data_IF_886646242324
#
_entry.id   IF_886646242324
#
_cell.length_a   1.000
_cell.length_b   1.000
_cell.length_c   1.000
_cell.angle_alpha   90.00
_cell.angle_beta   90.00
_cell.angle_gamma   90.00
#
_symmetry.space_group_name_H-M   'P 1'
#
loop_
_entity.id
_entity.type
_entity.pdbx_description
1 polymer ?
#
# COMPACT_ATOMS: atom_id res chain seq x y z
N UNK A 1 -48.06 29.04 -13.94
CA UNK A 1 -48.31 30.14 -13.78
C UNK A 1 -47.83 30.62 -12.28
N UNK A 2 -46.81 31.62 -12.29
CA UNK A 2 -46.36 32.47 -11.78
C UNK A 2 -45.16 32.79 -11.91
N UNK A 3 -44.44 33.56 -12.74
CA UNK A 3 -43.01 33.92 -12.62
C UNK A 3 -43.01 35.04 -11.86
N UNK A 4 -41.89 35.42 -11.45
CA UNK A 4 -40.91 36.82 -11.13
C UNK A 4 -39.68 36.53 -10.72
N UNK A 5 -38.72 36.90 -11.44
CA UNK A 5 -38.07 38.20 -11.36
C UNK A 5 -36.68 38.13 -10.43
N UNK A 6 -35.36 38.69 -11.04
CA UNK A 6 -34.40 39.10 -10.39
C UNK A 6 -34.41 40.05 -10.44
N UNK A 7 -33.64 40.81 -9.84
CA UNK A 7 -32.49 42.27 -10.02
C UNK A 7 -31.37 42.21 -10.38
N UNK A 8 -30.69 42.50 -11.16
CA UNK A 8 -28.99 42.73 -11.07
C UNK A 8 -28.51 44.17 -10.26
N UNK A 9 -27.77 44.25 -10.00
CA UNK A 9 -27.14 45.64 -9.85
C UNK A 9 -25.49 45.57 -10.35
N UNK A 10 -25.08 46.27 -11.00
CA UNK A 10 -24.13 46.62 -12.08
C UNK A 10 -23.28 47.87 -11.32
N UNK A 11 -22.01 47.63 -11.27
CA UNK A 11 -20.65 48.89 -11.34
C UNK A 11 -19.73 48.96 -10.16
N UNK A 12 -18.72 49.19 -10.36
CA UNK A 12 -17.26 49.79 -10.52
C UNK A 12 -17.45 51.23 -9.68
N UNK A 13 -16.06 51.21 -9.22
CA UNK A 13 -14.79 51.85 -9.76
C UNK A 13 -13.43 51.06 -9.10
N UNK A 14 -12.65 51.85 -9.81
CA UNK A 14 -11.27 51.97 -9.84
C UNK A 14 -10.67 52.78 -8.95
N UNK A 15 -9.43 52.57 -7.69
CA UNK A 15 -8.49 53.44 -7.98
C UNK A 15 -7.57 53.27 -7.28
N UNK A 16 -5.78 53.40 -8.05
CA UNK A 16 -4.65 53.15 -7.26
C UNK A 16 -4.59 54.59 -6.06
N UNK A 17 -3.67 54.02 -5.24
CA UNK A 17 -2.94 54.94 -4.62
C UNK A 17 -1.28 54.26 -4.42
N UNK A 18 -0.45 54.92 -4.70
CA UNK A 18 1.13 54.38 -4.53
C UNK A 18 1.92 55.33 -3.73
N UNK A 19 2.25 55.32 -2.28
CA UNK A 19 3.65 55.89 -2.29
C UNK A 19 4.49 55.35 -1.58
N UNK A 20 5.58 55.43 -1.72
CA UNK A 20 6.93 55.02 -1.48
C UNK A 20 7.14 56.60 -0.47
N UNK A 21 8.13 55.66 0.51
CA UNK A 21 9.05 56.67 1.58
C UNK A 21 10.44 55.92 2.10
N UNK A 22 11.28 55.95 1.27
CA UNK A 22 12.79 55.44 2.29
C UNK A 22 12.79 56.79 3.51
N UNK A 23 13.57 56.43 4.30
CA UNK A 23 14.99 56.90 5.26
C UNK A 23 15.15 55.94 6.44
N UNK A 24 16.43 55.94 6.14
CA UNK A 24 17.84 55.93 7.20
C UNK A 24 18.49 55.59 8.37
N UNK A 25 18.96 54.85 8.59
CA UNK A 25 20.57 55.12 9.52
C UNK A 25 20.11 55.62 10.92
N UNK A 26 20.84 55.08 12.17
CA UNK A 26 21.72 54.79 12.87
C UNK A 26 21.70 53.77 13.76
N UNK A 27 22.78 52.97 13.86
CA UNK A 27 23.78 52.78 14.80
C UNK A 27 24.43 53.58 16.01
N UNK A 28 24.22 53.21 17.23
CA UNK A 28 25.06 52.46 18.03
C UNK A 28 25.45 51.86 18.95
N UNK A 29 25.68 51.11 19.89
CA UNK A 29 26.36 51.13 20.91
C UNK A 29 25.97 50.05 21.83
N UNK A 30 26.10 48.93 22.22
CA UNK A 30 26.76 48.14 23.09
C UNK A 30 26.31 47.42 24.60
N UNK A 31 26.00 46.45 24.71
CA UNK A 31 26.79 46.03 26.28
C UNK A 31 26.05 44.12 25.97
N UNK A 32 27.53 43.26 26.20
CA UNK A 32 27.65 41.40 26.26
C UNK A 32 27.31 41.29 27.40
N UNK A 33 27.41 39.94 28.07
CA UNK A 33 27.45 38.80 27.07
C UNK A 33 26.32 37.54 27.84
N UNK A 34 25.88 36.85 27.20
CA UNK A 34 25.57 35.31 27.52
C UNK A 34 25.56 34.47 26.37
N UNK A 35 26.35 33.91 26.53
CA UNK A 35 26.63 33.02 25.67
C UNK A 35 26.12 31.56 25.65
N UNK A 36 24.84 31.10 24.59
CA UNK A 36 24.03 29.76 24.71
C UNK A 36 24.83 29.26 23.50
N UNK A 37 25.79 28.01 23.34
CA UNK A 37 26.52 27.20 22.14
C UNK A 37 25.01 27.13 21.14
N UNK A 38 25.20 27.64 20.06
CA UNK A 38 24.62 27.19 19.06
C UNK A 38 25.06 26.46 18.26
N UNK A 39 23.74 24.99 18.79
CA UNK A 39 24.34 23.74 17.63
C UNK A 39 24.24 23.44 16.40
N UNK A 40 25.33 23.87 15.82
CA UNK A 40 24.84 23.91 14.27
C UNK A 40 24.59 22.51 13.59
N UNK A 41 23.54 22.43 13.27
CA UNK A 41 23.18 21.33 13.20
C UNK A 41 23.65 21.39 11.27
N UNK A 42 24.78 20.31 11.39
CA UNK A 42 25.33 20.18 10.09
C UNK A 42 23.98 19.39 9.11
N UNK A 43 23.74 19.54 7.79
CA UNK A 43 22.73 19.35 6.92
C UNK A 43 23.41 17.67 6.77
N UNK A 44 22.48 16.76 6.88
CA UNK A 44 22.88 15.26 6.89
C UNK A 44 22.67 14.98 5.36
N UNK A 45 23.81 14.97 4.99
CA UNK A 45 24.02 15.06 2.97
C UNK A 45 24.01 13.25 3.24
N UNK A 46 22.57 13.00 2.62
CA UNK A 46 22.59 11.56 2.54
C UNK A 46 22.88 11.58 0.76
N UNK A 47 24.21 10.42 1.06
CA UNK A 47 24.96 9.95 -0.09
C UNK A 47 23.86 9.74 -1.32
N UNK A 48 24.26 9.88 -2.42
CA UNK A 48 23.33 9.86 -3.39
C UNK A 48 23.75 8.46 -3.92
N UNK A 49 22.26 7.39 -3.61
CA UNK A 49 21.99 6.06 -4.36
C UNK A 49 22.98 5.77 -5.27
N UNK A 50 23.61 5.96 -5.57
CA UNK A 50 24.30 5.14 -7.11
C UNK A 50 23.35 3.67 -7.46
N UNK A 51 22.41 4.23 -8.27
CA UNK A 51 21.82 3.26 -9.00
C UNK A 51 22.86 2.19 -9.93
N UNK A 52 23.11 0.74 -9.09
CA UNK A 52 23.94 -0.06 -9.59
C UNK A 52 23.37 -0.29 -10.89
N UNK A 53 23.59 -0.01 -12.25
CA UNK A 53 23.30 -0.01 -13.63
C UNK A 53 23.34 -1.72 -14.14
N UNK A 54 22.93 -2.45 -14.58
CA UNK A 54 22.53 -3.69 -14.87
C UNK A 54 23.35 -4.61 -14.39
N UNK A 55 23.42 -5.45 -13.08
CA UNK A 55 23.85 -6.52 -12.92
C UNK A 55 23.44 -7.98 -13.46
N UNK A 56 24.71 -8.61 -13.71
CA UNK A 56 24.17 -9.67 -14.54
C UNK A 56 23.04 -10.61 -14.46
N UNK A 57 22.66 -11.69 -15.25
CA UNK A 57 20.94 -12.31 -15.10
C UNK A 57 21.47 -12.78 -13.93
N UNK A 58 20.72 -13.07 -12.85
CA UNK A 58 20.72 -13.86 -11.58
C UNK A 58 20.09 -15.02 -12.20
N UNK A 59 20.35 -15.85 -11.59
CA UNK A 59 19.60 -17.45 -11.62
C UNK A 59 17.73 -17.37 -11.56
N UNK A 60 17.57 -17.59 -13.00
CA UNK A 60 16.33 -17.62 -13.17
C UNK A 60 15.70 -18.18 -11.76
N UNK A 61 14.44 -17.36 -10.99
CA UNK A 61 14.00 -17.98 -9.81
C UNK A 61 14.49 -17.90 -8.37
N UNK A 62 15.87 -17.63 -8.36
CA UNK A 62 16.49 -17.39 -6.93
C UNK A 62 16.99 -16.00 -7.12
N UNK A 63 16.29 -15.25 -6.84
CA UNK A 63 16.18 -13.27 -6.46
C UNK A 63 17.39 -13.35 -5.33
N UNK A 64 18.10 -12.33 -5.20
CA UNK A 64 19.05 -12.63 -3.97
C UNK A 64 18.67 -10.98 -3.43
N UNK A 65 18.05 -10.60 -4.30
CA UNK A 65 17.51 -8.64 -3.74
C UNK A 65 16.21 -8.49 -4.41
N UNK A 66 15.48 -7.52 -3.77
CA UNK A 66 14.42 -7.31 -4.56
C UNK A 66 14.08 -6.13 -5.81
N UNK A 67 14.07 -6.30 -7.17
CA UNK A 67 13.88 -4.98 -7.98
C UNK A 67 13.05 -3.82 -7.36
N UNK A 68 14.09 -2.58 -8.37
CA UNK A 68 13.86 -1.58 -7.54
C UNK A 68 13.55 -0.61 -9.01
N UNK A 69 11.69 -0.41 -8.82
CA UNK A 69 11.28 0.10 -10.10
C UNK A 69 11.25 2.08 -10.24
N UNK A 70 11.66 2.47 -10.99
CA UNK A 70 11.53 4.45 -10.85
C UNK A 70 10.55 4.58 -11.80
N UNK A 71 9.59 4.96 -11.12
CA UNK A 71 8.35 5.63 -11.53
C UNK A 71 8.52 6.94 -12.49
N UNK A 72 9.51 7.59 -12.12
CA UNK A 72 9.56 9.23 -12.87
C UNK A 72 10.27 8.34 -14.25
N UNK A 73 10.55 7.12 -14.75
CA UNK A 73 10.80 6.71 -16.04
C UNK A 73 10.14 6.64 -16.95
N UNK A 74 8.63 6.68 -16.55
CA UNK A 74 7.32 6.54 -17.49
C UNK A 74 7.02 8.17 -18.29
N UNK A 75 8.01 9.00 -17.92
CA UNK A 75 7.69 10.82 -18.44
C UNK A 75 8.28 10.18 -19.84
N UNK A 76 8.86 9.96 -20.01
CA UNK A 76 9.76 9.87 -21.71
C UNK A 76 9.18 8.28 -22.17
N UNK A 77 9.18 7.97 -23.69
CA UNK A 77 8.87 6.96 -24.61
C UNK A 77 9.65 5.67 -24.29
N UNK A 78 11.28 6.60 -24.19
CA UNK A 78 12.27 4.96 -24.04
C UNK A 78 12.50 4.93 -22.88
N UNK A 79 11.98 5.90 -21.22
CA UNK A 79 11.85 5.05 -19.94
C UNK A 79 10.96 4.17 -19.59
N UNK A 80 9.68 4.46 -20.07
CA UNK A 80 8.58 3.91 -20.84
C UNK A 80 8.86 2.24 -20.76
N UNK A 81 9.61 2.27 -21.95
CA UNK A 81 9.99 0.78 -22.13
C UNK A 81 10.46 0.15 -21.42
N UNK A 82 11.45 0.89 -21.16
CA UNK A 82 12.40 0.27 -19.86
C UNK A 82 11.85 0.12 -18.59
N UNK A 83 10.70 1.22 -18.11
CA UNK A 83 9.88 0.59 -16.95
C UNK A 83 9.03 -0.93 -17.45
N UNK A 84 8.21 -1.24 -18.29
CA UNK A 84 7.88 -1.96 -18.42
C UNK A 84 8.34 -3.14 -18.64
N UNK A 85 9.54 -3.42 -19.29
CA UNK A 85 10.66 -4.67 -19.44
C UNK A 85 10.73 -4.82 -17.55
N UNK A 86 11.45 -3.87 -16.65
CA UNK A 86 11.52 -4.47 -15.61
C UNK A 86 10.40 -4.49 -14.53
N UNK A 87 9.41 -4.40 -14.79
CA UNK A 87 8.48 -4.99 -14.31
C UNK A 87 7.89 -5.74 -14.72
N UNK A 88 8.09 -6.62 -15.99
CA UNK A 88 7.70 -7.89 -16.79
C UNK A 88 8.59 -9.13 -15.94
N UNK A 89 9.78 -8.44 -15.98
CA UNK A 89 10.88 -9.25 -14.69
C UNK A 89 10.52 -9.43 -13.84
N UNK A 90 10.37 -8.21 -12.78
CA UNK A 90 10.41 -8.17 -11.80
C UNK A 90 8.23 -9.17 -11.06
N UNK A 91 7.53 -9.20 -12.34
CA UNK A 91 6.20 -10.09 -11.75
C UNK A 91 6.10 -11.20 -12.08
N UNK A 92 7.28 -11.27 -12.98
CA UNK A 92 7.41 -12.94 -13.50
C UNK A 92 8.29 -13.58 -12.46
N UNK A 93 9.49 -13.03 -12.18
CA UNK A 93 10.20 -14.02 -11.32
C UNK A 93 10.72 -13.59 -9.89
N UNK A 94 10.17 -12.54 -9.46
CA UNK A 94 10.34 -11.91 -8.03
C UNK A 94 9.15 -12.24 -7.25
N UNK A 95 8.02 -11.28 -7.97
CA UNK A 95 6.42 -10.95 -7.24
C UNK A 95 6.81 -10.05 -6.32
N UNK A 96 7.75 -9.05 -6.17
CA UNK A 96 8.10 -8.20 -5.40
C UNK A 96 8.65 -7.09 -6.05
N UNK A 97 8.28 -6.32 -5.72
CA UNK A 97 9.23 -4.64 -6.20
C UNK A 97 9.52 -3.80 -5.14
N UNK A 98 10.53 -2.86 -5.30
CA UNK A 98 10.33 -1.81 -4.74
C UNK A 98 10.06 -0.20 -6.10
N UNK A 99 8.83 0.66 -5.67
CA UNK A 99 8.56 1.46 -6.43
C UNK A 99 9.36 2.72 -5.70
N UNK A 100 10.32 3.04 -6.49
CA UNK A 100 11.03 4.43 -6.47
C UNK A 100 9.82 5.55 -6.87
N UNK A 101 9.79 6.78 -6.34
CA UNK A 101 9.15 8.08 -7.00
C UNK A 101 7.98 7.94 -7.51
N UNK A 102 6.57 7.30 -6.43
CA UNK A 102 5.36 7.11 -6.96
C UNK A 102 4.71 8.33 -6.77
N UNK A 103 3.41 8.64 -7.54
CA UNK A 103 2.56 9.82 -8.06
C UNK A 103 1.51 9.91 -6.50
N UNK A 104 2.86 9.91 -5.52
CA UNK A 104 1.92 9.81 -4.15
C UNK A 104 2.37 11.07 -3.49
N UNK A 105 1.82 12.20 -2.97
CA UNK A 105 2.17 13.32 -2.44
C UNK A 105 3.27 12.95 -1.13
N UNK A 106 4.43 13.28 -1.18
CA UNK A 106 5.62 12.37 0.09
C UNK A 106 4.99 13.14 1.33
N UNK A 107 4.26 14.60 1.21
CA UNK A 107 4.01 15.17 2.08
C UNK A 107 2.44 14.24 3.33
N UNK A 108 1.48 13.87 2.43
CA UNK A 108 0.66 13.18 2.73
C UNK A 108 1.29 11.57 3.69
N UNK A 109 2.20 10.85 2.55
CA UNK A 109 3.16 9.43 3.18
C UNK A 109 3.56 10.12 4.52
N UNK A 110 4.33 11.05 4.09
CA UNK A 110 5.24 11.30 6.07
C UNK A 110 4.17 11.91 7.55
N UNK A 111 3.13 12.49 6.57
CA UNK A 111 2.35 12.82 7.35
C UNK A 111 1.48 11.70 8.21
N UNK A 112 1.02 11.22 7.45
CA UNK A 112 0.55 9.69 7.43
C UNK A 112 1.13 8.55 8.50
N UNK A 113 2.58 8.62 8.32
CA UNK A 113 3.93 7.83 9.10
C UNK A 113 4.22 8.52 10.56
N UNK A 114 4.02 10.19 10.42
CA UNK A 114 4.18 10.50 11.85
C UNK A 114 2.82 10.46 12.50
N UNK A 115 1.64 9.98 12.45
CA UNK A 115 0.28 9.90 12.43
C UNK A 115 0.45 8.73 13.30
N UNK A 116 1.07 7.63 12.67
CA UNK A 116 0.96 5.76 13.15
C UNK A 116 0.93 5.98 14.74
N UNK A 117 2.40 6.79 14.99
CA UNK A 117 2.56 5.82 16.31
C UNK A 117 1.61 6.90 17.47
N UNK A 118 1.07 7.39 16.94
CA UNK A 118 0.02 8.32 17.82
C UNK A 118 -1.64 8.05 17.69
N UNK A 119 -1.44 7.01 16.65
CA UNK A 119 -2.50 6.50 16.42
C UNK A 119 -2.68 5.07 17.85
N UNK A 120 -1.45 4.56 18.07
CA UNK A 120 -1.36 3.01 18.76
C UNK A 120 -1.60 4.13 20.39
N UNK A 121 -0.91 4.80 20.44
CA UNK A 121 -1.36 5.38 21.81
C UNK A 121 -2.05 6.51 22.45
N UNK A 122 -3.57 6.09 21.34
CA UNK A 122 -4.51 6.09 21.90
C UNK A 122 -4.50 5.36 23.16
N UNK A 123 -5.62 6.01 24.30
CA UNK A 123 -6.20 5.39 25.26
C UNK A 123 -7.05 4.24 24.73
N UNK A 124 -6.07 2.89 25.39
CA UNK A 124 -7.39 0.86 25.24
C UNK A 124 -8.90 1.60 24.72
N UNK A 125 -9.30 2.41 25.53
CA UNK A 125 -10.79 2.56 25.83
C UNK A 125 -11.16 3.29 24.57
N UNK A 126 -10.86 4.65 23.74
CA UNK A 126 -10.74 4.71 22.60
C UNK A 126 -10.49 3.95 21.43
N UNK A 127 -9.52 3.00 21.53
CA UNK A 127 -9.42 1.74 20.37
C UNK A 127 -10.58 0.58 20.37
N UNK A 128 -11.18 0.21 22.22
CA UNK A 128 -12.22 -0.21 22.21
C UNK A 128 -13.23 0.00 21.40
N UNK A 129 -13.39 1.75 21.48
CA UNK A 129 -14.88 1.77 20.57
C UNK A 129 -14.97 1.67 19.06
N UNK A 130 -14.14 1.67 18.49
CA UNK A 130 -13.89 1.13 16.86
C UNK A 130 -13.13 0.05 17.02
N UNK A 131 -13.48 -1.36 17.48
CA UNK A 131 -12.80 -2.54 17.39
C UNK A 131 -13.44 -3.40 16.06
N UNK A 132 -12.94 -4.33 15.72
CA UNK A 132 -13.37 -4.53 14.71
C UNK A 132 -14.61 -5.14 14.51
N UNK A 133 -14.63 -5.71 16.01
CA UNK A 133 -15.48 -6.49 16.29
C UNK A 133 -17.19 -6.14 16.17
N UNK A 134 -17.23 -4.91 16.04
CA UNK A 134 -17.99 -4.29 16.12
C UNK A 134 -19.01 -3.49 14.48
N UNK A 135 -17.97 -3.93 13.43
CA UNK A 135 -17.76 -3.77 12.48
C UNK A 135 -18.51 -5.12 11.33
N UNK A 136 -19.45 -4.96 11.03
CA UNK A 136 -19.94 -6.53 9.60
C UNK A 136 -18.75 -6.30 8.57
N UNK A 137 -18.22 -5.04 8.33
CA UNK A 137 -17.48 -4.93 7.24
C UNK A 137 -15.87 -5.26 7.47
N UNK A 138 -15.61 -5.61 8.88
CA UNK A 138 -14.23 -6.50 9.11
C UNK A 138 -13.48 -5.11 9.10
N UNK A 139 -13.69 -3.75 9.39
CA UNK A 139 -12.93 -2.57 9.67
C UNK A 139 -12.84 -2.06 11.67
N UNK A 140 -11.72 -1.72 11.53
CA UNK A 140 -11.17 -0.75 12.99
C UNK A 140 -10.02 -2.01 13.48
N UNK A 141 -10.12 -2.05 15.08
CA UNK A 141 -8.95 -1.96 15.79
C UNK A 141 -8.78 -3.32 15.83
N UNK A 142 -7.85 -4.01 16.04
CA UNK A 142 -7.57 -5.36 16.56
C UNK A 142 -6.39 -4.79 17.38
N UNK A 143 -6.72 -5.81 18.88
CA UNK A 143 -5.95 -6.13 19.71
C UNK A 143 -4.38 -7.15 19.16
N UNK A 144 -3.16 -6.38 20.02
CA UNK A 144 -1.76 -7.82 19.78
C UNK A 144 -2.53 -8.87 20.11
N UNK A 145 -1.90 -9.89 19.08
CA UNK A 145 -2.04 -11.55 19.29
C UNK A 145 -3.67 -11.65 18.32
N UNK A 146 -4.62 -11.00 18.72
CA UNK A 146 -5.67 -11.44 17.89
C UNK A 146 -5.73 -12.10 16.62
N UNK A 147 -4.14 -11.86 15.73
CA UNK A 147 -4.57 -12.80 14.18
C UNK A 147 -3.64 -14.09 14.53
N UNK A 148 -4.27 -15.19 13.68
CA UNK A 148 -2.64 -16.55 13.62
C UNK A 148 -2.63 -16.39 12.08
N UNK A 149 -1.54 -16.60 11.68
CA UNK A 149 -0.85 -17.25 10.65
C UNK A 149 -0.24 -18.73 11.30
N UNK A 150 -1.00 -19.52 10.29
CA UNK A 150 -0.63 -21.03 10.18
C UNK A 150 -0.76 -21.79 11.77
N UNK A 151 -1.95 -21.26 12.28
CA UNK A 151 -1.82 -21.88 14.06
C UNK A 151 -1.19 -20.83 14.71
N UNK A 152 -0.35 -20.33 14.50
CA UNK A 152 0.32 -19.60 15.56
C UNK A 152 0.59 -17.86 15.77
N UNK A 153 0.09 -17.74 16.66
CA UNK A 153 -0.15 -16.17 17.07
C UNK A 153 0.93 -14.76 16.25
N UNK A 154 0.15 -13.94 15.90
CA UNK A 154 0.65 -13.03 14.90
C UNK A 154 0.96 -11.92 16.29
N UNK A 155 2.18 -11.34 16.33
CA UNK A 155 2.76 -10.72 17.28
C UNK A 155 2.91 -9.27 16.71
N UNK A 156 1.43 -8.53 16.49
CA UNK A 156 0.67 -7.24 15.60
C UNK A 156 -0.45 -6.89 16.46
N UNK A 157 -0.22 -5.41 16.33
CA UNK A 157 -1.61 -4.56 17.16
C UNK A 157 -1.81 -3.77 15.58
N UNK A 158 -3.02 -3.84 15.19
CA UNK A 158 -3.52 -3.22 14.20
C UNK A 158 -4.67 -2.35 14.14
N UNK A 159 -5.12 -1.47 12.96
CA UNK A 159 -6.10 -1.07 12.48
C UNK A 159 -6.42 -1.24 10.90
N UNK A 160 -7.75 -2.16 10.97
CA UNK A 160 -8.16 -2.04 9.50
C UNK A 160 -8.90 -1.00 8.81
N UNK A 161 -8.91 -0.15 7.83
CA UNK A 161 -9.41 1.25 7.35
C UNK A 161 -9.75 0.15 5.93
N UNK A 162 -10.40 1.09 5.03
CA UNK A 162 -10.26 1.30 3.82
C UNK A 162 -10.80 2.56 3.07
N UNK A 163 -10.96 2.53 1.73
CA UNK A 163 -11.14 3.35 0.89
C UNK A 163 -12.89 3.64 1.39
N UNK A 164 -13.74 5.11 1.05
CA UNK A 164 -15.17 5.26 1.51
C UNK A 164 -16.04 4.93 1.08
N UNK A 165 -16.87 4.05 1.56
CA UNK A 165 -17.99 3.18 0.48
C UNK A 165 -19.30 3.10 1.54
N UNK A 166 -20.52 2.91 0.51
CA UNK A 166 -21.78 3.32 1.73
C UNK A 166 -21.68 1.21 1.48
N UNK A 167 -22.61 1.43 2.69
CA UNK A 167 -23.17 -0.55 2.16
C UNK A 167 -24.32 -0.38 1.69
N UNK A 168 -23.94 -1.80 0.42
CA UNK A 168 -24.99 -2.30 -0.45
C UNK A 168 -25.69 -3.13 0.08
N UNK A 169 -25.21 -3.70 1.23
CA UNK A 169 -25.70 -5.10 1.09
C UNK A 169 -27.37 -5.19 1.90
N UNK A 170 -28.09 -5.66 1.35
CA UNK A 170 -29.79 -5.46 2.21
C UNK A 170 -29.89 -7.44 2.35
N UNK A 171 -31.28 -7.34 3.42
CA UNK A 171 -31.51 -8.84 3.67
C UNK A 171 -31.71 -9.49 2.63
N UNK A 172 -31.03 -10.56 2.47
CA UNK A 172 -31.62 -11.66 1.28
C UNK A 172 -30.26 -11.72 0.26
N UNK A 173 -29.17 -10.57 -0.05
CA UNK A 173 -28.03 -10.43 -0.41
C UNK A 173 -27.13 -11.56 0.51
N UNK A 174 -26.23 -11.84 -0.93
CA UNK A 174 -24.98 -13.04 -0.33
C UNK A 174 -24.13 -11.92 0.53
N UNK A 175 -24.05 -13.43 1.80
CA UNK A 175 -23.42 -12.41 3.05
C UNK A 175 -21.56 -11.39 3.11
N UNK A 176 -21.28 -11.92 1.97
CA UNK A 176 -19.72 -11.55 1.63
C UNK A 176 -19.63 -10.39 1.06
N UNK A 177 -21.07 -9.62 0.96
CA UNK A 177 -21.43 -8.18 0.16
C UNK A 177 -21.31 -7.39 1.32
N UNK A 178 -21.26 -8.25 2.94
CA UNK A 178 -21.21 -7.28 4.54
C UNK A 178 -19.40 -6.49 3.98
N UNK A 179 -18.48 -7.64 3.20
CA UNK A 179 -17.58 -6.80 3.16
C UNK A 179 -17.02 -5.77 2.89
N UNK A 180 -17.52 -4.82 2.03
CA UNK A 180 -18.29 -3.36 2.27
C UNK A 180 -18.98 -2.40 2.75
N UNK A 181 -18.88 -1.75 2.81
CA UNK A 181 -19.29 -0.49 3.57
C UNK A 181 -18.11 0.09 4.50
N UNK A 182 -18.87 1.77 5.80
CA UNK A 182 -17.96 2.30 5.87
C UNK A 182 -17.30 1.85 7.44
N UNK A 183 -15.56 2.34 6.62
CA UNK A 183 -14.70 2.26 7.99
C UNK A 183 -15.00 3.17 9.78
N UNK A 184 -14.11 2.03 10.48
CA UNK A 184 -13.96 3.15 11.82
C UNK A 184 -13.41 3.73 12.30
N UNK A 185 -13.72 5.00 12.53
CA UNK A 185 -12.46 5.99 12.46
C UNK A 185 -12.31 6.60 14.25
N UNK A 186 -10.96 6.38 14.30
CA UNK A 186 -10.97 7.66 16.17
C UNK A 186 -11.52 8.90 16.19
N UNK A 187 -12.18 9.15 17.24
CA UNK A 187 -12.59 10.05 17.33
C UNK A 187 -11.86 12.03 16.87
N UNK A 188 -12.60 13.08 16.42
CA UNK A 188 -11.49 14.13 15.93
C UNK A 188 -11.07 14.79 17.05
N UNK A 189 -11.68 14.67 18.26
CA UNK A 189 -11.10 14.63 19.26
C UNK A 189 -10.10 13.92 20.02
N UNK A 190 -9.88 12.48 19.86
CA UNK A 190 -8.85 12.20 20.09
C UNK A 190 -7.52 12.34 19.04
N UNK A 191 -7.47 12.18 17.90
CA UNK A 191 -6.74 12.44 17.00
C UNK A 191 -6.84 13.15 15.98
N UNK A 192 -7.00 14.68 15.98
CA UNK A 192 -7.17 15.73 15.39
C UNK A 192 -6.68 15.34 13.63
N UNK A 193 -7.20 15.50 12.58
CA UNK A 193 -6.82 15.52 11.01
C UNK A 193 -6.59 14.55 10.81
N UNK A 194 -6.24 13.10 11.20
CA UNK A 194 -5.93 11.59 10.93
C UNK A 194 -6.78 11.51 10.09
N UNK A 195 -8.15 11.44 10.13
CA UNK A 195 -9.22 10.69 9.03
C UNK A 195 -9.06 11.81 7.74
N UNK A 196 -8.77 12.71 7.58
CA UNK A 196 -8.57 13.78 6.30
C UNK A 196 -7.21 13.33 5.92
N UNK A 197 -5.91 13.50 6.63
CA UNK A 197 -4.68 12.74 5.88
C UNK A 197 -4.66 11.40 5.70
N UNK A 198 -5.33 10.67 6.06
CA UNK A 198 -5.29 8.87 5.97
C UNK A 198 -6.26 9.11 4.22
N UNK A 199 -7.51 9.78 4.28
CA UNK A 199 -8.31 9.53 3.25
C UNK A 199 -7.32 10.04 2.02
N UNK A 200 -6.62 11.64 2.47
CA UNK A 200 -5.89 12.00 1.12
C UNK A 200 -5.15 10.79 0.43
N UNK A 201 -4.17 10.30 1.62
CA UNK A 201 -3.52 9.51 1.19
C UNK A 201 -4.11 8.24 0.58
N UNK A 202 -5.35 7.42 0.62
CA UNK A 202 -5.60 6.49 0.53
C UNK A 202 -5.97 6.32 -1.18
N UNK A 203 -6.71 7.83 -1.60
CA UNK A 203 -7.06 8.38 -3.02
C UNK A 203 -6.21 8.32 -3.69
N UNK A 204 -4.91 8.71 -3.27
CA UNK A 204 -3.58 8.74 -4.14
C UNK A 204 -3.14 7.51 -4.45
N UNK A 205 -2.73 6.80 -3.45
CA UNK A 205 -2.55 5.43 -3.48
C UNK A 205 -3.81 4.64 -4.21
N UNK A 206 -4.90 4.36 -4.09
CA UNK A 206 -6.05 4.16 -5.60
C UNK A 206 -5.91 4.50 -6.64
N UNK A 207 -5.71 5.52 -6.68
CA UNK A 207 -5.22 6.20 -8.20
C UNK A 207 -3.77 5.46 -8.52
N UNK A 208 -3.08 5.16 -8.11
CA UNK A 208 -1.83 4.64 -8.43
C UNK A 208 -2.30 3.31 -9.08
N UNK A 209 -2.82 2.91 -7.86
CA UNK A 209 -3.30 0.80 -8.09
C UNK A 209 -3.73 0.80 -9.18
N UNK A 210 -4.81 1.93 -9.81
CA UNK A 210 -5.55 1.81 -10.97
C UNK A 210 -4.46 1.89 -12.73
N UNK A 211 -3.36 3.09 -12.19
CA UNK A 211 -2.72 3.21 -13.12
C UNK A 211 -1.42 2.08 -13.05
N UNK A 212 -1.18 1.36 -12.54
CA UNK A 212 0.02 0.41 -12.30
C UNK A 212 -0.91 -1.24 -12.81
N UNK A 213 -2.11 -1.20 -12.54
CA UNK A 213 -3.10 -2.55 -13.37
C UNK A 213 -3.00 -1.90 -15.05
N UNK A 214 -2.62 -0.92 -15.96
CA UNK A 214 -2.55 -0.35 -16.83
C UNK A 214 -0.89 -1.07 -17.46
N UNK A 215 -0.23 -1.00 -16.77
CA UNK A 215 0.88 -1.11 -16.56
C UNK A 215 1.36 -2.45 -16.71
N UNK A 216 0.65 -3.22 -16.06
CA UNK A 216 0.43 -4.53 -15.42
C UNK A 216 -0.05 -5.24 -16.96
N UNK A 217 -0.98 -4.79 -17.59
CA UNK A 217 -1.69 -5.28 -18.84
C UNK A 217 -0.95 -5.11 -20.00
N UNK A 218 -0.14 -4.07 -20.14
CA UNK A 218 1.20 -3.74 -21.10
C UNK A 218 2.55 -4.37 -21.01
N UNK A 219 2.74 -4.84 -19.48
CA UNK A 219 4.13 -6.00 -18.90
C UNK A 219 3.76 -7.35 -19.83
N UNK A 220 2.29 -7.82 -20.19
CA UNK A 220 1.59 -8.84 -20.23
C UNK A 220 1.71 -8.86 -21.64
N UNK A 221 1.55 -8.08 -22.49
CA UNK A 221 0.77 -7.70 -23.78
C UNK A 221 -0.08 -7.79 -23.95
N UNK A 222 -1.10 -7.35 -22.98
CA UNK A 222 -2.95 -8.15 -22.91
C UNK A 222 -3.25 -6.58 -23.36
N UNK A 223 -4.44 -6.44 -23.69
CA UNK A 223 -5.35 -5.42 -24.31
C UNK A 223 -5.19 -4.21 -22.76
N UNK A 224 -5.57 -2.65 -23.27
CA UNK A 224 -5.87 -1.72 -21.92
C UNK A 224 -6.54 -2.61 -21.33
N UNK A 225 -7.85 -2.94 -21.79
CA UNK A 225 -9.07 -3.37 -21.23
C UNK A 225 -9.34 -4.89 -20.93
N UNK A 226 -8.23 -5.50 -20.78
CA UNK A 226 -8.09 -7.01 -20.52
C UNK A 226 -8.53 -7.37 -19.11
N UNK A 227 -7.74 -6.20 -18.19
CA UNK A 227 -8.22 -6.39 -16.67
C UNK A 227 -9.12 -5.75 -15.93
N UNK A 228 -10.00 -4.59 -16.94
CA UNK A 228 -10.98 -4.13 -16.38
C UNK A 228 -12.26 -4.92 -15.85
N UNK A 229 -12.67 -6.18 -16.14
CA UNK A 229 -13.77 -6.90 -15.45
C UNK A 229 -13.63 -7.30 -14.22
N UNK A 230 -12.06 -7.18 -13.55
CA UNK A 230 -12.09 -7.66 -12.18
C UNK A 230 -12.40 -6.09 -11.76
N UNK A 231 -12.76 -5.20 -12.07
CA UNK A 231 -13.08 -3.86 -11.71
C UNK A 231 -14.52 -3.20 -11.88
N UNK A 232 -15.68 -3.03 -10.68
CA UNK A 232 -16.90 -2.05 -10.94
C UNK A 232 -16.46 -1.54 -11.69
N UNK A 233 -17.29 -0.90 -12.69
CA UNK A 233 -17.43 0.27 -13.51
C UNK A 233 -17.45 0.71 -14.70
N UNK A 234 -16.56 -0.88 -15.68
CA UNK A 234 -16.31 -0.42 -17.09
C UNK A 234 -14.80 -0.91 -17.36
N UNK A 235 -14.74 -0.40 -18.50
CA UNK A 235 -13.06 -0.81 -19.01
C UNK A 235 -12.03 -0.21 -18.67
N UNK A 236 -12.46 1.09 -17.62
CA UNK A 236 -11.17 2.14 -16.84
C UNK A 236 -11.71 2.00 -15.62
N UNK A 237 -10.90 1.76 -14.96
CA UNK A 237 -11.27 1.50 -13.30
C UNK A 237 -11.16 3.06 -13.21
N UNK A 238 -11.80 3.42 -11.87
CA UNK A 238 -12.17 4.73 -11.47
C UNK A 238 -12.42 4.32 -9.90
N UNK A 239 -11.18 5.65 -9.13
CA UNK A 239 -11.16 5.63 -7.86
C UNK A 239 -12.77 6.22 -7.21
N UNK A 240 -12.80 5.22 -6.54
CA UNK A 240 -14.01 5.65 -5.43
C UNK A 240 -15.34 4.62 -6.10
N UNK A 241 -15.21 3.74 -7.07
CA UNK A 241 -16.41 2.25 -7.49
C UNK A 241 -15.93 1.48 -6.89
N UNK A 242 -14.99 0.91 -6.35
CA UNK A 242 -14.60 -0.29 -5.26
C UNK A 242 -13.87 -0.07 -3.97
N UNK A 243 -14.63 -0.80 -3.10
CA UNK A 243 -13.64 -0.80 -1.81
C UNK A 243 -12.17 -1.18 -1.91
N UNK A 244 -11.39 -0.77 -1.79
CA UNK A 244 -10.00 -0.99 -1.44
C UNK A 244 -9.63 -1.43 0.13
N UNK A 245 -8.82 -1.86 0.71
CA UNK A 245 -8.52 -2.13 2.30
C UNK A 245 -6.94 -1.61 2.59
N UNK A 246 -7.10 -0.79 3.79
CA UNK A 246 -5.90 -0.30 4.66
C UNK A 246 -5.54 -0.72 5.53
N UNK A 247 -4.43 -1.51 5.98
CA UNK A 247 -3.80 -1.11 7.41
C UNK A 247 -2.87 -0.34 7.75
N UNK A 248 -3.12 -0.13 9.65
CA UNK A 248 -2.01 0.36 9.91
C UNK A 248 -1.70 -0.37 11.34
N UNK A 249 -0.18 -0.85 10.64
CA UNK A 249 0.01 -2.06 11.25
C UNK A 249 1.56 -1.77 12.70
N UNK A 250 1.33 -2.13 13.77
CA UNK A 250 2.61 -2.36 15.02
C UNK A 250 2.78 -3.23 15.26
N UNK A 251 4.32 -3.72 14.50
CA UNK A 251 4.80 -4.96 15.76
C UNK A 251 5.91 -4.13 16.75
N UNK A 252 5.17 -4.72 18.01
CA UNK A 252 5.96 -4.37 19.23
C UNK A 252 7.26 -5.42 19.15
N UNK A 253 8.46 -4.40 19.34
CA UNK A 253 9.73 -4.98 20.23
C UNK A 253 9.30 -6.74 20.80
N UNK A 254 9.90 -7.67 20.67
CA UNK A 254 9.47 -8.74 21.27
C UNK A 254 10.48 -8.68 23.00
N UNK A 255 9.55 -9.32 23.69
CA UNK A 255 10.59 -9.81 24.78
C UNK A 255 11.39 -10.97 24.18
N UNK A 256 12.39 -11.00 25.59
CA UNK A 256 13.65 -12.04 25.30
C UNK A 256 12.69 -13.23 25.79
N UNK A 257 13.44 -14.51 24.43
CA UNK A 257 12.35 -15.79 24.65
C UNK A 257 10.75 -15.97 24.10
N UNK A 258 10.28 -15.11 23.57
CA UNK A 258 9.36 -14.73 22.73
C UNK A 258 9.45 -15.06 21.43
N UNK A 259 8.64 -15.25 20.82
CA UNK A 259 8.45 -15.80 19.40
C UNK A 259 8.80 -14.29 18.17
N UNK A 260 9.61 -14.44 17.69
CA UNK A 260 9.85 -13.83 16.21
C UNK A 260 8.99 -12.97 15.39
N UNK A 261 7.44 -14.00 15.26
CA UNK A 261 6.51 -13.71 13.81
C UNK A 261 5.82 -12.61 14.50
N UNK A 262 6.51 -11.87 13.54
CA UNK A 262 4.93 -10.50 13.60
C UNK A 262 4.38 -10.56 12.69
N UNK A 263 4.19 -11.40 11.40
CA UNK A 263 3.08 -12.32 10.78
C UNK A 263 4.08 -13.37 10.28
N UNK A 264 3.12 -14.66 10.45
CA UNK A 264 3.76 -15.63 9.63
C UNK A 264 3.82 -15.90 8.27
N UNK A 265 4.75 -16.97 7.51
CA UNK A 265 4.88 -16.86 6.22
C UNK A 265 3.20 -17.00 5.85
N UNK A 266 3.21 -16.42 4.66
CA UNK A 266 2.06 -16.13 3.66
C UNK A 266 2.39 -16.04 2.31
N UNK A 267 0.60 -15.54 1.98
CA UNK A 267 0.76 -14.78 0.78
C UNK A 267 -0.67 -14.02 0.75
N UNK A 268 -0.64 -12.91 0.10
CA UNK A 268 -1.61 -12.48 -0.15
C UNK A 268 -2.89 -12.26 -1.31
N UNK A 269 -4.15 -12.01 -0.41
CA UNK A 269 -4.88 -13.03 -1.58
C UNK A 269 -5.61 -11.86 -3.14
N UNK A 270 -5.41 -10.62 -2.73
CA UNK A 270 -5.67 -9.84 -3.64
C UNK A 270 -4.84 -9.52 -4.85
N UNK A 271 -5.31 -8.56 -5.73
CA UNK A 271 -4.11 -8.43 -6.88
C UNK A 271 -2.91 -7.41 -6.52
N UNK A 272 -2.60 -6.92 -5.65
CA UNK A 272 -1.97 -5.76 -4.90
C UNK A 272 -1.59 -5.17 -4.12
N UNK A 273 -0.58 -5.09 -3.54
CA UNK A 273 -0.33 -4.87 -2.15
C UNK A 273 0.46 -3.57 -2.48
N UNK A 274 0.42 -1.92 -1.94
CA UNK A 274 1.40 -1.11 -2.01
C UNK A 274 1.80 -1.05 -0.46
N UNK A 275 2.97 -1.25 -0.28
CA UNK A 275 3.37 -1.29 1.55
C UNK A 275 3.97 -0.37 1.65
N UNK A 276 3.38 0.92 2.48
CA UNK A 276 4.52 1.86 2.66
C UNK A 276 5.03 1.09 4.41
N UNK A 277 6.38 1.21 4.09
CA UNK A 277 7.58 1.17 5.45
C UNK A 277 7.36 2.48 6.35
N UNK A 278 6.35 2.64 7.19
CA UNK A 278 6.62 3.77 8.26
C UNK A 278 7.72 3.14 9.52
N UNK A 279 8.71 2.52 9.14
CA UNK A 279 10.37 3.10 10.15
C UNK A 279 11.04 2.02 9.34
N UNK A 280 12.19 2.92 9.97
CA UNK A 280 13.34 2.23 9.48
C UNK A 280 14.19 0.72 10.16
N UNK A 281 12.55 -0.21 10.85
CA UNK A 281 12.96 -1.60 11.14
C UNK A 281 13.30 -2.42 10.18
N UNK A 282 14.24 -3.48 9.85
CA UNK A 282 14.22 -4.41 9.54
C UNK A 282 12.93 -5.32 9.90
N UNK A 283 12.77 -6.53 9.36
CA UNK A 283 11.97 -7.41 9.22
C UNK A 283 10.45 -8.01 8.38
N UNK A 284 10.66 -7.33 7.25
CA UNK A 284 9.63 -7.58 5.97
C UNK A 284 11.10 -8.69 5.36
N UNK A 285 10.63 -9.80 5.12
CA UNK A 285 11.60 -10.99 4.45
C UNK A 285 10.83 -11.29 3.35
N UNK A 286 11.20 -11.35 1.99
CA UNK A 286 10.46 -12.33 0.79
C UNK A 286 11.35 -13.80 0.46
N UNK A 287 10.45 -15.01 0.43
CA UNK A 287 11.14 -15.97 0.18
C UNK A 287 11.15 -16.48 -1.25
N UNK A 288 12.96 -16.23 -2.03
CA UNK A 288 13.34 -16.59 -3.18
C UNK A 288 12.58 -18.59 -3.14
N UNK A 289 13.04 -18.71 -4.93
CA UNK A 289 12.09 -20.06 -5.46
C UNK A 289 13.24 -21.35 -4.76
N UNK A 290 14.79 -20.94 -4.14
CA UNK A 290 15.41 -22.01 -3.11
C UNK A 290 14.96 -21.67 -1.57
N UNK A 291 13.86 -21.00 -1.45
CA UNK A 291 13.43 -20.92 0.11
C UNK A 291 14.26 -20.08 1.03
N UNK A 292 15.31 -19.01 0.32
CA UNK A 292 16.04 -18.05 1.52
C UNK A 292 14.95 -16.88 1.20
N UNK A 293 14.90 -16.61 2.53
CA UNK A 293 14.51 -15.19 2.97
C UNK A 293 15.52 -14.03 2.64
N UNK A 294 14.81 -13.18 1.87
CA UNK A 294 15.36 -11.98 1.43
C UNK A 294 14.82 -11.08 2.22
N UNK A 295 15.93 -10.15 3.01
CA UNK A 295 15.06 -8.74 3.45
C UNK A 295 14.28 -7.45 2.50
N UNK A 296 13.14 -7.36 3.19
CA UNK A 296 12.67 -5.94 2.26
C UNK A 296 13.37 -4.63 2.71
N UNK A 297 14.40 -4.16 3.04
CA UNK A 297 14.72 -3.00 3.74
C UNK A 297 14.12 -2.33 3.43
N UNK A 298 13.78 -1.09 4.67
CA UNK A 298 13.27 -0.01 4.18
C UNK A 298 13.74 1.21 3.22
N UNK A 299 13.15 1.43 2.22
CA UNK A 299 13.61 2.76 1.74
C UNK A 299 12.47 3.73 1.71
N UNK A 300 13.26 5.04 2.28
CA UNK A 300 12.11 6.22 2.48
C UNK A 300 11.72 6.78 1.00
N UNK A 301 10.45 6.64 1.65
CA UNK A 301 9.39 7.32 0.50
C UNK A 301 9.20 6.21 -0.64
N UNK A 302 9.41 5.26 -0.91
CA UNK A 302 9.00 3.89 -1.71
C UNK A 302 7.62 3.17 -1.11
N UNK A 303 7.01 2.52 -2.22
CA UNK A 303 6.68 1.41 -1.56
C UNK A 303 7.23 0.24 -1.64
N UNK A 304 7.02 -1.21 -1.31
CA UNK A 304 7.07 -1.83 -1.19
C UNK A 304 5.62 -2.47 -2.18
N UNK A 305 6.27 -2.98 -2.94
CA UNK A 305 4.63 -3.78 -4.39
C UNK A 305 4.87 -5.36 -4.09
N UNK A 306 3.91 -5.99 -4.09
CA UNK A 306 3.86 -7.62 -4.24
C UNK A 306 2.18 -7.68 -5.23
N UNK A 307 1.98 -9.13 -5.48
CA UNK A 307 1.24 -9.49 -6.06
C UNK A 307 0.74 -10.19 -5.05
N UNK A 308 -0.46 -10.30 -5.29
CA UNK A 308 -1.28 -11.51 -4.44
C UNK A 308 -2.19 -12.55 -5.50
N UNK A 309 -2.47 -13.59 -4.67
CA UNK A 309 -2.67 -14.97 -5.33
C UNK A 309 -4.02 -14.88 -6.51
N UNK A 310 -4.62 -13.81 -6.55
CA UNK A 310 -5.59 -13.61 -7.63
C UNK A 310 -5.55 -13.15 -8.62
N UNK A 311 -4.05 -12.32 -8.46
CA UNK A 311 -3.67 -12.08 -9.53
C UNK A 311 -2.81 -12.92 -10.49
N UNK A 312 -1.91 -13.49 -9.77
CA UNK A 312 -1.40 -15.24 -9.89
C UNK A 312 -2.41 -15.99 -10.73
N UNK A 313 -3.29 -16.34 -10.08
CA UNK A 313 -4.50 -17.04 -10.79
C UNK A 313 -5.03 -16.81 -12.22
N UNK A 314 -5.50 -15.55 -12.34
CA UNK A 314 -6.14 -14.90 -13.38
C UNK A 314 -5.08 -14.89 -14.49
N UNK A 315 -3.58 -14.84 -14.01
CA UNK A 315 -2.45 -14.83 -15.14
C UNK A 315 -2.08 -16.43 -15.65
N UNK A 316 -2.50 -17.23 -15.01
CA UNK A 316 -2.20 -18.71 -14.92
C UNK A 316 -0.81 -19.28 -14.23
N UNK A 317 -0.62 -18.47 -13.25
CA UNK A 317 0.81 -18.24 -12.94
C UNK A 317 1.92 -17.24 -13.68
N UNK A 318 1.91 -16.95 -14.79
CA UNK A 318 2.87 -16.05 -15.32
C UNK A 318 3.08 -15.17 -14.42
N UNK A 319 2.40 -14.16 -13.67
CA UNK A 319 3.01 -13.24 -12.71
C UNK A 319 2.87 -14.58 -11.02
N UNK A 320 3.49 -14.34 -10.28
CA UNK A 320 4.13 -14.87 -9.17
C UNK A 320 3.52 -14.18 -7.84
N UNK A 321 2.41 -14.55 -7.18
CA UNK A 321 2.51 -14.30 -5.92
C UNK A 321 3.29 -14.95 -4.66
N UNK A 322 4.49 -14.40 -3.70
CA UNK A 322 5.69 -14.55 -3.66
C UNK A 322 5.61 -14.83 -2.02
N UNK A 323 5.74 -15.97 -1.23
CA UNK A 323 5.63 -16.02 0.36
C UNK A 323 6.52 -14.81 0.76
N UNK A 324 5.64 -14.15 2.20
CA UNK A 324 6.90 -13.28 2.72
C UNK A 324 6.19 -13.64 3.72
N UNK A 325 6.84 -12.83 4.90
CA UNK A 325 6.51 -12.91 6.55
C UNK A 325 7.26 -11.55 6.92
N UNK A 326 6.81 -11.18 8.30
CA UNK A 326 7.64 -9.98 8.80
C UNK A 326 7.54 -10.50 10.62
N UNK A 327 9.46 -10.54 10.58
CA UNK A 327 9.49 -10.56 11.87
C UNK A 327 9.70 -9.31 13.16
N UNK A 328 8.97 -9.89 14.05
CA UNK A 328 8.80 -8.54 15.15
C UNK A 328 10.58 -8.01 15.59
N UNK A 329 10.32 -6.76 15.66
CA UNK A 329 12.00 -5.86 16.23
C UNK A 329 12.88 -7.00 17.04
N UNK A 330 13.73 -6.82 17.56
CA UNK A 330 14.37 -7.61 18.95
C UNK A 330 14.34 -6.78 20.44
N UNK A 331 14.51 -7.56 21.36
CA UNK A 331 14.15 -7.00 22.02
C UNK A 331 15.06 -5.61 22.46
N UNK A 332 14.36 -4.63 23.29
CA UNK A 332 15.03 -3.09 23.36
C UNK A 332 14.94 -2.17 22.60
N UNK A 333 14.21 -2.49 21.20
CA UNK A 333 14.38 -1.68 20.24
C UNK A 333 12.88 -1.07 20.34
N UNK A 334 12.98 0.04 19.25
CA UNK A 334 11.21 0.80 19.22
C UNK A 334 10.94 -0.24 18.44
N UNK A 335 9.14 0.04 18.27
CA UNK A 335 8.13 -0.73 17.55
C UNK A 335 8.29 -0.73 15.89
N UNK A 336 7.95 -1.21 15.36
CA UNK A 336 8.24 -1.31 13.70
C UNK A 336 6.79 -1.04 13.17
N UNK A 337 6.90 -0.26 12.58
CA UNK A 337 5.54 0.49 11.49
C UNK A 337 5.12 -0.17 10.15
N UNK A 338 3.86 -0.32 9.77
CA UNK A 338 3.98 -0.67 8.52
C UNK A 338 2.09 -0.17 8.08
N UNK A 339 1.90 0.44 6.85
CA UNK A 339 0.84 0.74 6.42
C UNK A 339 0.67 -0.09 4.62
N UNK A 340 0.03 -0.96 4.95
CA UNK A 340 -0.30 -1.64 3.36
C UNK A 340 -1.47 -1.25 2.95
N UNK A 341 -1.68 -0.83 1.66
CA UNK A 341 -2.81 -0.89 0.63
C UNK A 341 -2.88 -2.24 -0.09
N UNK A 342 -4.33 -2.87 0.32
CA UNK A 342 -4.66 -3.77 -0.83
C UNK A 342 -5.76 -3.78 -1.99
N UNK A 343 -5.20 -3.67 -3.10
CA UNK A 343 -6.42 -3.66 -4.59
C UNK A 343 -6.87 -5.17 -4.15
N UNK A 344 -8.22 -4.54 -3.70
CA UNK A 344 -9.35 -5.72 -4.25
C UNK A 344 -10.30 -5.75 -6.00
N UNK A 345 -9.98 -6.95 -5.80
CA UNK A 345 -11.36 -6.82 -7.49
C UNK A 345 -12.96 -7.17 -6.63
N UNK A 346 -13.62 -7.34 -7.75
CA UNK A 346 -15.05 -7.16 -7.67
C UNK A 346 -15.89 -8.74 -6.96
N UNK A 347 -16.58 -8.24 -5.75
CA UNK A 347 -16.58 -9.26 -4.75
C UNK A 347 -17.19 -10.64 -5.49
N UNK A 348 -17.59 -9.89 -6.63
CA UNK A 348 -19.07 -11.19 -7.39
C UNK A 348 -18.12 -11.82 -8.24
N UNK A 349 -17.04 -11.85 -8.46
CA UNK A 349 -15.93 -12.22 -9.62
C UNK A 349 -15.33 -13.83 -8.88
N UNK A 350 -15.75 -14.56 -10.06
CA UNK A 350 -15.11 -15.90 -9.80
C UNK A 350 -14.19 -15.79 -10.43
N UNK A 351 -12.69 -15.99 -9.67
CA UNK A 351 -11.35 -16.02 -10.27
C UNK A 351 -11.26 -17.07 -11.47
N UNK A 352 -11.43 -18.19 -10.73
CA UNK A 352 -11.25 -19.54 -11.84
C UNK A 352 -12.16 -19.47 -13.28
N UNK A 353 -13.12 -18.81 -13.20
CA UNK A 353 -13.91 -18.45 -14.88
C UNK A 353 -12.99 -17.34 -14.89
N UNK A 354 -12.34 -16.48 -14.64
CA UNK A 354 -12.12 -14.92 -14.84
C UNK A 354 -10.48 -15.24 -15.60
N UNK A 355 -9.88 -16.47 -16.20
CA UNK A 355 -8.78 -16.60 -16.29
C UNK A 355 -8.62 -15.92 -17.84
N UNK A 356 -7.36 -15.07 -17.31
CA UNK A 356 -6.85 -14.54 -18.91
C UNK A 356 -6.52 -15.63 -19.73
N UNK A 357 -6.31 -15.29 -20.84
CA UNK A 357 -5.86 -15.52 -22.21
C UNK A 357 -4.68 -14.89 -22.74
N UNK A 358 -3.64 -15.99 -22.71
CA UNK A 358 -2.30 -15.09 -23.12
C UNK A 358 -1.69 -15.88 -24.82
N UNK A 359 -1.00 -15.32 -25.32
CA UNK A 359 -0.52 -15.63 -26.20
C UNK A 359 0.93 -17.03 -25.85
N UNK A 360 1.25 -18.06 -26.74
CA UNK A 360 2.03 -19.22 -26.44
C UNK A 360 3.17 -18.48 -25.92
N UNK A 361 3.86 -17.68 -26.10
CA UNK A 361 5.05 -17.60 -25.91
C UNK A 361 5.29 -16.57 -24.33
N UNK A 362 4.04 -15.67 -24.14
CA UNK A 362 4.15 -15.39 -22.68
C UNK A 362 3.86 -16.34 -22.16
N UNK A 363 3.01 -17.57 -22.25
CA UNK A 363 2.23 -18.23 -21.45
C UNK A 363 3.93 -19.67 -20.86
N UNK A 364 5.17 -19.31 -22.06
CA UNK A 364 6.33 -20.05 -21.54
C UNK A 364 7.32 -19.28 -20.94
N UNK A 365 6.84 -17.83 -20.70
CA UNK A 365 7.69 -16.92 -19.84
C UNK A 365 8.03 -17.57 -17.92
N UNK A 366 6.97 -17.86 -18.07
CA UNK A 366 7.30 -18.74 -16.61
C UNK A 366 7.73 -20.08 -16.32
N UNK A 367 8.08 -20.26 -17.50
CA UNK A 367 8.87 -22.05 -17.37
C UNK A 367 10.52 -21.43 -17.37
N UNK A 368 10.85 -20.38 -17.47
CA UNK A 368 12.17 -19.74 -17.28
C UNK A 368 11.97 -19.74 -15.61
N UNK A 369 11.44 -19.87 -15.34
CA UNK A 369 11.89 -19.35 -13.50
C UNK A 369 12.41 -20.27 -13.05
N UNK A 370 12.18 -21.95 -13.29
CA UNK A 370 12.22 -22.87 -12.67
C UNK A 370 11.91 -23.18 -11.70
N UNK A 371 11.86 -24.70 -11.07
CA UNK A 371 10.86 -25.30 -10.51
C UNK A 371 11.28 -24.59 -9.11
N UNK A 372 10.47 -24.62 -8.20
CA UNK A 372 9.93 -24.19 -6.55
C UNK A 372 10.72 -25.65 -6.05
N UNK A 373 12.02 -25.05 -5.19
CA UNK A 373 12.36 -25.93 -3.86
C UNK A 373 11.03 -26.24 -3.07
N UNK A 374 11.32 -26.24 -1.50
CA UNK A 374 10.26 -26.61 -0.82
C UNK A 374 9.76 -25.30 -0.41
N UNK A 375 8.83 -24.87 -1.57
CA UNK A 375 7.78 -23.50 -0.65
C UNK A 375 7.16 -23.80 -0.27
N UNK A 376 6.69 -22.35 0.19
CA UNK A 376 4.76 -22.72 1.12
C UNK A 376 3.85 -22.50 -0.69
N UNK A 377 3.09 -24.16 -0.49
CA UNK A 377 2.34 -24.23 -1.36
C UNK A 377 1.17 -23.86 -1.07
N UNK A 378 0.05 -22.83 -1.43
CA UNK A 378 -1.34 -22.66 -1.18
C UNK A 378 -1.90 -23.38 -2.41
N UNK A 379 -2.95 -24.27 -2.12
CA UNK A 379 -4.32 -25.24 -2.88
C UNK A 379 -4.73 -23.71 -3.75
N UNK A 380 -4.54 -23.32 -5.03
CA UNK A 380 -5.19 -23.02 -5.55
C UNK A 380 -6.69 -23.20 -6.08
N UNK A 381 -6.85 -24.77 -6.34
CA UNK A 381 -8.04 -25.03 -6.50
C UNK A 381 -9.16 -24.43 -5.91
N UNK A 382 -9.60 -24.48 -4.27
CA UNK A 382 -10.34 -23.69 -3.36
C UNK A 382 -10.49 -22.13 -4.02
N UNK A 383 -9.65 -21.55 -3.90
CA UNK A 383 -9.58 -20.22 -4.34
C UNK A 383 -10.38 -19.65 -6.09
N UNK A 384 -10.43 -20.28 -7.04
CA UNK A 384 -11.13 -20.17 -8.47
C UNK A 384 -11.92 -20.60 -7.92
N UNK A 385 -12.50 -21.76 -7.05
CA UNK A 385 -14.16 -22.03 -7.19
C UNK A 385 -15.20 -20.96 -6.87
N UNK A 386 -15.22 -20.11 -6.17
CA UNK A 386 -15.87 -19.21 -5.19
C UNK A 386 -15.77 -17.55 -5.82
N UNK A 387 -17.12 -16.96 -5.51
CA UNK A 387 -16.95 -15.49 -5.57
C UNK A 387 -15.83 -14.92 -4.70
N UNK A 388 -14.63 -14.13 -4.95
CA UNK A 388 -13.64 -13.62 -4.60
C UNK A 388 -14.17 -13.02 -2.93
N UNK A 389 -15.62 -12.34 -2.73
CA UNK A 389 -16.22 -11.66 -1.69
C UNK A 389 -16.33 -13.09 -0.35
N UNK A 390 -16.67 -14.00 -1.08
CA UNK A 390 -17.04 -15.35 0.03
C UNK A 390 -15.66 -15.65 0.11
N UNK A 391 -14.60 -16.04 -0.75
CA UNK A 391 -13.40 -16.44 -0.26
C UNK A 391 -12.16 -15.39 1.09
N UNK A 392 -13.19 -14.26 0.60
CA UNK A 392 -12.36 -13.35 1.26
C UNK A 392 -13.44 -13.27 3.11
N UNK A 393 -13.98 -13.83 2.57
CA UNK A 393 -15.31 -13.88 4.03
C UNK A 393 -14.45 -15.05 4.88
N UNK A 394 -14.76 -16.35 4.46
CA UNK A 394 -14.09 -17.27 5.38
C UNK A 394 -12.89 -17.25 5.67
N UNK A 395 -12.03 -16.55 4.97
CA UNK A 395 -10.72 -16.36 5.53
C UNK A 395 -10.55 -15.37 6.62
N UNK A 396 -11.52 -14.36 6.75
CA UNK A 396 -11.75 -13.98 8.21
C UNK A 396 -12.38 -14.38 9.47
N UNK A 397 -13.30 -15.69 9.44
CA UNK A 397 -13.93 -16.18 10.23
C UNK A 397 -13.53 -17.86 10.41
N UNK A 398 -12.34 -17.83 10.22
CA UNK A 398 -11.49 -18.70 10.50
C UNK A 398 -10.21 -18.53 11.74
#
# INVERSE_FOLDING_TARGET
MHTLTKPLVTGSDVRHIASSTRIDRANPCASSPHMYPSLCLRPVQTPPIRLAMAASPEPEGNFSRIPILDWSLLATTQGHANFVEQLRHALINVGFLYLFNPPVAREDMDALVDYTPQLFDLPQEEKDRITMANSPHFFGYSRLGAELTKGKTDQREQFDFGTPYENQWTTGDPEYLKLWGPPQWPSEASLPGFKATHLRYLTQVEQLSYEFIGLLAEAFDLSEEALAPFFVGGTKPKPGLMQHRSKIVKYPARKEGESDQGVGPHFDGGFLTFLLQASDHLGLQVQNLAGEWIDASPIPGTFVVNLGKALETVTQGIARATSHRVLSPPPGSTPRYSIPFFQNIAQGICIGDSVLKFKPEILKLKDSRGQAGVVDSVNYQEYGQYPSGYVNLIGRVK
#
